data_IF_628592241455
#
_entry.id   IF_628592241455
#
_cell.length_a   1.000
_cell.length_b   1.000
_cell.length_c   1.000
_cell.angle_alpha   90.00
_cell.angle_beta   90.00
_cell.angle_gamma   90.00
#
_symmetry.space_group_name_H-M   'P 1'
#
loop_
_entity.id
_entity.type
_entity.pdbx_description
1 polymer ?
#
# COMPACT_ATOMS: atom_id res chain seq x y z
N UNK A 1 4.05 -15.50 -28.49
CA UNK A 1 3.07 -15.10 -29.78
C UNK A 1 1.76 -14.12 -29.92
N UNK A 2 1.24 -14.27 -29.07
CA UNK A 2 0.15 -13.43 -28.47
C UNK A 2 0.36 -12.12 -28.75
N UNK A 3 1.40 -11.75 -28.13
CA UNK A 3 1.59 -10.34 -27.88
C UNK A 3 2.83 -9.28 -28.66
N UNK A 4 3.23 -10.48 -29.92
CA UNK A 4 4.87 -10.28 -30.38
C UNK A 4 4.14 -9.05 -31.65
N UNK A 5 2.97 -8.78 -31.71
CA UNK A 5 2.83 -7.69 -32.81
C UNK A 5 1.34 -6.43 -32.14
N UNK A 6 2.00 -6.07 -31.05
CA UNK A 6 0.95 -5.25 -30.73
C UNK A 6 0.66 -3.71 -31.51
N UNK A 7 -0.92 -3.11 -31.08
CA UNK A 7 -0.83 -1.89 -32.18
C UNK A 7 -0.65 -1.18 -31.71
N UNK A 8 -0.88 0.20 -32.27
CA UNK A 8 -0.19 1.72 -31.21
C UNK A 8 -0.88 1.86 -30.54
N UNK A 9 -2.24 1.49 -29.95
CA UNK A 9 -3.83 1.36 -29.21
C UNK A 9 -3.55 0.18 -28.08
N UNK A 10 -2.06 -0.36 -28.17
CA UNK A 10 -2.59 -1.95 -27.27
C UNK A 10 -2.82 -2.99 -27.75
N UNK A 11 -3.22 -4.28 -27.05
CA UNK A 11 -3.65 -4.93 -27.55
C UNK A 11 -4.65 -5.80 -26.25
N UNK A 12 -5.83 -5.81 -26.17
CA UNK A 12 -6.55 -6.72 -24.94
C UNK A 12 -5.87 -8.19 -24.50
N UNK A 13 -5.63 -7.78 -23.54
CA UNK A 13 -5.09 -8.87 -22.29
C UNK A 13 -6.00 -10.02 -21.49
N UNK A 14 -7.14 -9.55 -21.59
CA UNK A 14 -7.78 -10.40 -20.98
C UNK A 14 -9.29 -10.02 -21.29
N UNK A 15 -10.97 -10.38 -21.10
CA UNK A 15 -11.95 -9.58 -21.01
C UNK A 15 -12.60 -9.74 -19.32
N UNK A 16 -12.68 -8.41 -19.04
CA UNK A 16 -13.17 -8.12 -17.47
C UNK A 16 -14.64 -8.28 -17.83
N UNK A 17 -14.69 -8.68 -16.52
CA UNK A 17 -17.17 -8.70 -16.71
C UNK A 17 -17.44 -7.54 -16.02
N UNK A 18 -18.34 -7.17 -16.05
CA UNK A 18 -19.31 -6.15 -15.37
C UNK A 18 -18.67 -6.33 -14.11
N UNK A 19 -18.56 -4.82 -13.59
CA UNK A 19 -17.92 -4.44 -12.45
C UNK A 19 -16.45 -5.01 -11.59
N UNK A 20 -15.89 -5.57 -12.52
CA UNK A 20 -14.78 -6.20 -12.06
C UNK A 20 -13.68 -5.46 -12.72
N UNK A 21 -12.35 -5.79 -11.88
CA UNK A 21 -11.02 -5.41 -12.26
C UNK A 21 -10.06 -5.57 -12.41
N UNK A 22 -8.99 -5.15 -12.86
CA UNK A 22 -7.42 -5.90 -12.96
C UNK A 22 -7.06 -5.52 -12.06
N UNK A 23 -6.21 -6.23 -11.21
CA UNK A 23 -5.52 -5.58 -9.67
C UNK A 23 -4.13 -6.15 -9.66
N UNK A 24 -3.66 -7.29 -10.47
CA UNK A 24 -2.34 -7.44 -10.65
C UNK A 24 -2.05 -8.61 -11.81
N UNK A 25 -1.22 -8.24 -12.46
CA UNK A 25 -0.12 -8.91 -13.51
C UNK A 25 1.07 -9.15 -12.85
N UNK A 26 1.93 -10.40 -13.37
CA UNK A 26 3.06 -11.33 -13.30
C UNK A 26 3.09 -11.96 -14.33
N UNK A 27 4.50 -11.73 -14.62
CA UNK A 27 5.21 -12.48 -15.31
C UNK A 27 5.37 -14.01 -15.07
N UNK A 28 5.97 -14.94 -15.29
CA UNK A 28 6.17 -16.43 -14.60
C UNK A 28 6.70 -17.30 -16.39
N UNK A 29 7.36 -18.10 -15.32
CA UNK A 29 8.80 -19.25 -16.74
C UNK A 29 8.23 -20.55 -16.76
N UNK A 30 6.98 -20.98 -15.95
CA UNK A 30 6.47 -22.37 -16.22
C UNK A 30 6.45 -23.22 -14.90
N UNK A 31 7.36 -22.70 -13.95
CA UNK A 31 7.74 -23.23 -12.52
C UNK A 31 7.58 -22.48 -11.73
N UNK A 32 6.65 -21.46 -11.43
CA UNK A 32 6.25 -20.25 -10.64
C UNK A 32 5.33 -20.93 -9.69
N UNK A 33 5.08 -20.87 -8.59
CA UNK A 33 3.96 -20.62 -7.66
C UNK A 33 3.21 -19.11 -7.92
N UNK A 34 2.12 -19.66 -7.28
CA UNK A 34 1.01 -18.13 -7.55
C UNK A 34 0.22 -18.20 -6.15
N UNK A 35 0.16 -17.09 -5.09
CA UNK A 35 -0.60 -17.14 -4.18
C UNK A 35 -1.24 -16.12 -4.38
N UNK A 36 -2.64 -16.05 -3.43
CA UNK A 36 -3.58 -15.11 -3.92
C UNK A 36 -4.04 -14.91 -2.31
N UNK A 37 -4.17 -13.85 -2.20
CA UNK A 37 -5.10 -13.16 -1.35
C UNK A 37 -6.46 -12.68 -1.19
N UNK A 38 -7.36 -12.71 -0.32
CA UNK A 38 -8.38 -12.19 0.05
C UNK A 38 -8.87 -11.46 0.80
N UNK A 39 -9.28 -10.31 1.06
CA UNK A 39 -10.01 -8.89 1.89
C UNK A 39 -10.03 -9.66 3.54
N UNK A 40 -10.54 -10.77 3.80
CA UNK A 40 -10.81 -11.59 4.60
C UNK A 40 -10.05 -12.52 5.58
N UNK A 41 -8.51 -12.08 4.95
CA UNK A 41 -7.77 -12.44 5.65
C UNK A 41 -6.89 -14.20 5.05
N UNK A 42 -7.15 -14.58 3.87
CA UNK A 42 -6.94 -15.90 3.54
C UNK A 42 -6.07 -16.17 2.35
N UNK A 43 -5.40 -16.60 2.26
CA UNK A 43 -4.73 -16.77 0.76
C UNK A 43 -4.64 -18.32 0.39
N UNK A 44 -4.35 -18.39 -0.94
CA UNK A 44 -4.69 -19.50 -1.95
C UNK A 44 -3.12 -19.99 -2.15
N UNK A 45 -2.47 -21.04 -2.02
CA UNK A 45 -0.89 -21.09 -2.72
C UNK A 45 -1.22 -22.72 -3.45
N UNK A 46 -1.09 -22.04 -5.28
CA UNK A 46 -1.29 -23.28 -6.21
C UNK A 46 -0.31 -23.50 -7.03
N UNK A 47 0.37 -24.08 -8.26
CA UNK A 47 1.24 -23.93 -9.14
C UNK A 47 0.58 -23.11 -10.46
N UNK A 48 1.23 -22.78 -11.04
CA UNK A 48 0.91 -22.39 -12.27
C UNK A 48 0.18 -22.66 -13.44
N UNK A 49 1.03 -24.60 -13.10
CA UNK A 49 0.50 -25.13 -14.30
C UNK A 49 -0.93 -25.29 -13.75
N UNK A 50 -1.50 -25.22 -12.55
CA UNK A 50 -3.13 -25.18 -12.36
C UNK A 50 -3.81 -24.74 -13.42
N UNK A 51 -3.26 -23.21 -13.87
CA UNK A 51 -4.19 -22.50 -14.80
C UNK A 51 -3.33 -22.79 -16.17
N UNK A 52 -4.34 -23.21 -16.83
CA UNK A 52 -4.66 -23.56 -18.50
C UNK A 52 -4.07 -22.20 -19.29
N UNK A 53 -3.39 -22.54 -20.35
CA UNK A 53 -2.96 -21.16 -21.44
C UNK A 53 -4.18 -20.87 -21.70
N UNK A 54 -4.52 -19.34 -22.27
CA UNK A 54 -5.96 -19.26 -22.46
C UNK A 54 -5.88 -18.34 -23.32
N UNK A 55 -6.79 -17.79 -24.08
CA UNK A 55 -6.48 -16.39 -25.46
C UNK A 55 -6.82 -15.37 -24.73
N UNK A 56 -5.64 -14.38 -25.55
CA UNK A 56 -6.38 -13.02 -24.85
C UNK A 56 -7.26 -12.68 -24.63
N UNK A 57 -8.56 -13.14 -25.07
CA UNK A 57 -10.48 -12.68 -25.14
C UNK A 57 -10.96 -13.09 -23.87
N UNK A 58 -9.92 -14.24 -23.39
CA UNK A 58 -10.44 -15.16 -22.22
C UNK A 58 -11.21 -14.27 -20.96
N UNK A 59 -12.24 -14.59 -20.01
CA UNK A 59 -12.11 -13.72 -18.87
C UNK A 59 -11.69 -14.74 -17.72
N UNK A 60 -10.67 -15.63 -17.89
CA UNK A 60 -9.93 -16.46 -16.55
C UNK A 60 -10.49 -17.63 -16.06
N UNK A 61 -9.70 -17.94 -14.89
CA UNK A 61 -10.35 -19.35 -14.39
C UNK A 61 -10.42 -18.37 -12.48
N UNK A 62 -11.01 -19.54 -12.09
CA UNK A 62 -11.33 -18.84 -10.44
C UNK A 62 -10.35 -19.42 -9.99
N UNK A 63 -9.37 -18.61 -9.38
CA UNK A 63 -7.73 -18.57 -8.64
C UNK A 63 -8.67 -19.10 -7.11
N UNK A 64 -9.52 -18.30 -6.54
CA UNK A 64 -10.23 -18.53 -5.38
C UNK A 64 -11.42 -18.55 -5.19
N UNK A 65 -11.71 -19.03 -3.95
CA UNK A 65 -13.09 -18.57 -3.47
C UNK A 65 -13.58 -18.13 -2.27
N UNK A 66 -14.01 -16.62 -2.97
CA UNK A 66 -14.47 -15.64 -1.82
C UNK A 66 -15.74 -16.61 -0.80
N UNK A 67 -16.00 -15.24 -0.03
CA UNK A 67 -17.17 -15.77 1.00
C UNK A 67 -18.36 -14.52 0.61
N UNK A 68 -19.33 -15.31 -0.06
CA UNK A 68 -20.85 -14.61 -0.38
C UNK A 68 -21.12 -13.36 0.47
N UNK A 69 -21.03 -13.89 1.91
CA UNK A 69 -21.88 -12.40 2.57
C UNK A 69 -20.92 -11.78 3.00
N UNK A 70 -19.71 -11.06 3.41
CA UNK A 70 -18.57 -10.33 3.52
C UNK A 70 -18.12 -9.27 2.87
N UNK A 71 -18.80 -8.75 1.59
CA UNK A 71 -18.17 -8.14 1.04
C UNK A 71 -16.47 -8.37 0.25
N UNK A 72 -16.33 -9.73 0.24
CA UNK A 72 -14.77 -10.09 0.10
C UNK A 72 -14.06 -10.10 -1.31
N UNK A 73 -13.16 -9.86 -1.43
CA UNK A 73 -12.69 -9.52 -2.39
C UNK A 73 -11.46 -9.79 -2.73
N UNK A 74 -10.60 -10.21 -4.06
CA UNK A 74 -8.98 -10.47 -3.98
C UNK A 74 -8.41 -9.52 -3.47
N UNK A 75 -7.42 -9.22 -2.66
CA UNK A 75 -6.78 -8.08 -2.50
C UNK A 75 -5.49 -8.04 -3.26
N UNK A 76 -4.70 -8.74 -3.89
CA UNK A 76 -3.60 -8.73 -4.43
C UNK A 76 -3.13 -10.25 -5.01
N UNK A 77 -1.65 -10.97 -6.03
CA UNK A 77 -1.40 -11.91 -6.33
C UNK A 77 -0.33 -11.71 -6.10
N UNK A 78 1.12 -12.86 -5.83
CA UNK A 78 2.01 -12.80 -6.20
C UNK A 78 2.67 -14.09 -6.75
N UNK A 79 3.40 -14.11 -7.23
CA UNK A 79 4.12 -15.40 -8.39
C UNK A 79 5.67 -15.05 -7.60
N UNK A 80 5.75 -16.89 -6.85
CA UNK A 80 6.73 -16.93 -6.01
C UNK A 80 7.87 -17.64 -6.95
N UNK A 81 9.05 -16.72 -6.43
CA UNK A 81 9.96 -17.10 -7.75
C UNK A 81 11.06 -18.15 -7.05
N UNK A 82 11.50 -17.83 -6.08
CA UNK A 82 12.74 -18.39 -5.13
C UNK A 82 12.44 -18.57 -3.61
N UNK A 83 12.03 -19.45 -3.44
CA UNK A 83 11.05 -20.22 -1.91
C UNK A 83 12.25 -19.91 -1.11
N UNK A 84 13.07 -19.78 -1.36
CA UNK A 84 14.53 -20.17 -0.06
C UNK A 84 14.57 -18.88 0.61
N UNK A 85 14.84 -17.56 -0.46
CA UNK A 85 14.83 -16.30 0.00
C UNK A 85 13.68 -14.98 -0.39
N UNK A 86 12.40 -15.78 -0.86
CA UNK A 86 11.45 -14.77 -0.29
C UNK A 86 10.85 -15.22 0.71
N UNK A 87 9.84 -14.35 1.43
CA UNK A 87 8.79 -14.64 1.96
C UNK A 87 7.65 -13.88 1.90
N UNK A 88 6.81 -14.00 2.58
CA UNK A 88 5.10 -13.65 2.03
C UNK A 88 4.75 -11.98 3.43
N UNK A 89 5.07 -11.07 2.93
CA UNK A 89 4.55 -10.04 3.91
C UNK A 89 2.73 -9.73 3.42
N UNK A 90 2.29 -9.49 4.58
CA UNK A 90 0.73 -9.40 4.21
C UNK A 90 0.37 -7.90 5.41
N UNK A 91 -0.07 -6.67 4.99
CA UNK A 91 -0.91 -5.68 5.41
C UNK A 91 -2.29 -5.50 5.50
N UNK A 92 -2.83 -5.05 6.69
CA UNK A 92 -4.08 -4.42 7.11
C UNK A 92 -4.59 -3.10 6.99
N UNK A 93 -5.36 -3.24 7.14
CA UNK A 93 -6.34 -1.42 7.20
C UNK A 93 -5.95 -0.91 8.30
N UNK A 94 -5.50 -1.26 9.18
CA UNK A 94 -5.19 -0.63 10.98
C UNK A 94 -3.71 -0.62 11.03
N UNK A 95 -2.92 -0.55 9.69
CA UNK A 95 -1.40 -1.06 9.85
C UNK A 95 -0.99 -2.09 10.76
N UNK A 96 -1.47 -3.07 10.89
CA UNK A 96 -1.31 -4.65 11.59
C UNK A 96 -0.03 -5.30 9.99
N UNK A 97 0.75 -5.72 10.22
CA UNK A 97 1.37 -6.72 9.31
C UNK A 97 2.18 -7.15 9.91
N UNK A 98 2.72 -8.47 8.78
CA UNK A 98 4.02 -9.24 9.20
C UNK A 98 4.21 -10.06 7.87
N UNK A 99 5.60 -10.80 8.15
CA UNK A 99 6.33 -11.83 7.27
C UNK A 99 6.52 -12.54 7.74
N UNK A 100 5.74 -13.83 6.82
CA UNK A 100 5.73 -15.60 7.05
C UNK A 100 6.70 -16.57 5.97
N UNK A 101 7.29 -17.52 6.41
CA UNK A 101 7.60 -17.97 5.12
C UNK A 101 7.15 -18.79 4.47
N UNK A 102 7.29 -18.96 2.87
CA UNK A 102 6.16 -19.33 2.20
C UNK A 102 5.34 -21.29 2.75
N UNK A 103 6.69 -21.70 3.46
CA UNK A 103 6.33 -23.28 3.22
C UNK A 103 5.01 -23.04 4.33
N UNK A 104 4.76 -22.46 4.93
CA UNK A 104 3.55 -21.92 5.84
C UNK A 104 2.53 -22.07 5.09
N UNK A 105 2.12 -21.62 3.88
CA UNK A 105 1.05 -22.19 2.66
C UNK A 105 0.91 -23.55 2.07
N UNK A 106 0.55 -24.18 2.33
CA UNK A 106 0.52 -25.67 1.74
C UNK A 106 0.06 -25.04 0.37
N UNK A 107 0.73 -26.08 -0.77
CA UNK A 107 0.24 -25.96 -2.07
C UNK A 107 -1.31 -27.02 -2.19
N UNK A 108 -2.44 -26.38 -2.95
CA UNK A 108 -3.15 -27.05 -3.03
C UNK A 108 -3.93 -26.35 -4.53
N UNK A 109 -5.08 -27.32 -4.96
CA UNK A 109 -5.60 -26.86 -6.39
C UNK A 109 -6.22 -25.34 -6.15
N UNK A 110 -6.33 -24.97 -7.29
CA UNK A 110 -6.84 -23.35 -7.43
C UNK A 110 -8.44 -23.12 -6.82
N UNK A 111 -8.96 -22.46 -6.66
CA UNK A 111 -10.57 -22.72 -6.41
C UNK A 111 -10.50 -23.00 -5.38
N UNK A 112 -10.44 -23.20 -4.23
CA UNK A 112 -10.41 -23.22 -2.89
C UNK A 112 -10.97 -21.96 -2.12
N UNK A 113 -10.90 -21.82 -0.97
CA UNK A 113 -11.19 -20.95 0.17
C UNK A 113 -10.17 -20.25 0.76
N UNK A 114 -8.78 -21.11 0.40
CA UNK A 114 -7.44 -20.87 0.87
C UNK A 114 -7.44 -21.04 2.06
N UNK A 115 -6.09 -20.88 3.01
CA UNK A 115 -5.70 -20.73 4.64
C UNK A 115 -5.68 -19.89 5.07
N UNK A 116 -5.70 -19.70 6.38
CA UNK A 116 -5.78 -18.18 7.20
C UNK A 116 -4.23 -17.71 6.81
N UNK A 117 -4.18 -16.04 6.55
CA UNK A 117 -2.58 -15.38 6.48
C UNK A 117 -2.63 -14.59 7.54
N UNK A 118 -3.66 -13.80 8.22
CA UNK A 118 -3.69 -12.97 9.18
C UNK A 118 -4.62 -13.25 9.88
N UNK A 119 -4.29 -12.86 10.76
CA UNK A 119 -6.30 -12.90 12.04
C UNK A 119 -6.90 -11.52 12.19
N UNK A 120 -7.68 -11.34 11.06
CA UNK A 120 -8.94 -10.30 11.20
C UNK A 120 -9.63 -10.41 12.63
N UNK A 121 -9.24 -9.22 12.91
CA UNK A 121 -10.26 -8.63 14.02
C UNK A 121 -10.75 -7.41 14.10
N UNK A 122 -10.93 -6.72 14.78
CA UNK A 122 -11.28 -5.47 15.44
C UNK A 122 -10.58 -4.45 14.90
N UNK A 123 -9.40 -5.06 15.19
CA UNK A 123 -8.19 -3.83 15.84
C UNK A 123 -6.93 -4.02 14.28
N UNK A 124 -7.57 -5.02 13.57
CA UNK A 124 -6.21 -5.20 12.26
C UNK A 124 -7.04 -4.46 11.77
N UNK A 125 -8.19 -4.54 11.28
CA UNK A 125 -9.25 -4.14 10.25
C UNK A 125 -9.23 -5.31 9.27
N UNK A 126 -9.39 -5.45 7.87
CA UNK A 126 -8.89 -6.24 6.82
C UNK A 126 -7.94 -6.10 6.20
N UNK A 127 -7.59 -7.24 5.26
CA UNK A 127 -6.25 -7.19 4.45
C UNK A 127 -6.22 -6.21 3.53
N UNK A 128 -5.18 -5.30 3.37
CA UNK A 128 -5.06 -4.39 1.89
C UNK A 128 -4.13 -5.27 1.16
N UNK A 129 -3.13 -5.44 1.96
CA UNK A 129 -2.03 -6.10 0.87
C UNK A 129 -1.08 -7.14 1.34
N UNK A 130 -1.03 -8.32 -0.20
CA UNK A 130 0.19 -9.02 -0.21
C UNK A 130 1.09 -8.93 -0.97
N UNK A 131 2.23 -9.01 -0.46
CA UNK A 131 3.72 -8.94 -1.33
C UNK A 131 4.76 -9.84 -1.38
N UNK A 132 5.30 -10.19 -2.06
CA UNK A 132 6.49 -11.63 -1.52
C UNK A 132 7.55 -10.47 -1.51
N UNK A 133 8.44 -10.82 -0.50
CA UNK A 133 9.49 -9.80 -0.45
C UNK A 133 10.83 -10.31 -0.09
N UNK A 134 12.22 -10.07 -0.03
CA UNK A 134 13.65 -10.46 -0.18
C UNK A 134 13.73 -9.94 0.97
N UNK A 135 15.03 -9.80 2.24
CA UNK A 135 15.95 -9.10 2.99
C UNK A 135 16.47 -7.96 2.33
N UNK A 136 16.36 -7.84 1.05
CA UNK A 136 17.27 -6.51 0.34
C UNK A 136 15.87 -5.44 -0.24
N UNK A 137 14.49 -5.97 0.19
CA UNK A 137 13.38 -4.72 -0.35
C UNK A 137 13.72 -4.38 1.21
N UNK A 138 13.27 -2.60 0.42
CA UNK A 138 11.91 -2.19 1.88
C UNK A 138 10.47 -2.18 1.44
N UNK A 139 9.46 -1.78 2.02
CA UNK A 139 8.23 -1.78 2.19
C UNK A 139 7.57 -0.29 1.93
N UNK A 140 7.14 0.72 1.33
CA UNK A 140 6.92 2.07 1.69
C UNK A 140 4.78 1.63 1.65
N UNK A 141 4.54 2.01 2.58
CA UNK A 141 2.94 1.94 3.36
C UNK A 141 2.71 3.62 3.19
N UNK A 142 1.39 3.86 2.52
CA UNK A 142 0.59 4.86 2.40
C UNK A 142 -0.54 4.76 2.69
N UNK A 143 -0.73 5.92 3.26
CA UNK A 143 -2.33 5.58 4.36
C UNK A 143 -3.31 6.61 3.38
N UNK A 144 -4.84 6.40 3.80
CA UNK A 144 -5.71 7.29 3.34
C UNK A 144 -5.29 8.67 3.18
N UNK A 145 -4.82 9.17 4.01
CA UNK A 145 -4.76 10.72 4.49
C UNK A 145 -3.10 11.45 3.90
N UNK A 146 -2.61 9.95 2.88
CA UNK A 146 -1.45 10.46 2.25
C UNK A 146 0.17 10.49 3.02
N UNK A 147 -0.14 10.52 4.33
CA UNK A 147 1.00 9.78 5.21
C UNK A 147 1.81 8.61 4.44
N UNK A 148 3.38 8.85 4.23
CA UNK A 148 4.05 7.44 3.91
C UNK A 148 5.24 7.61 4.18
N UNK A 149 5.23 6.28 5.08
CA UNK A 149 6.64 5.14 5.67
C UNK A 149 7.51 4.56 4.67
N UNK A 150 8.21 4.44 4.91
CA UNK A 150 9.54 3.63 4.28
C UNK A 150 10.13 3.04 5.70
N UNK A 151 10.10 1.48 5.12
CA UNK A 151 10.90 0.96 6.54
C UNK A 151 11.44 -0.71 5.55
N UNK A 152 12.85 -0.82 6.08
CA UNK A 152 13.20 -2.08 5.91
C UNK A 152 12.21 -4.04 6.10
N UNK A 153 12.57 -4.75 5.09
CA UNK A 153 11.82 -6.20 5.43
C UNK A 153 12.56 -6.97 6.42
N UNK A 154 14.25 -6.51 6.58
CA UNK A 154 14.85 -7.11 7.51
C UNK A 154 14.73 -6.63 9.03
N UNK A 155 13.77 -5.53 9.00
CA UNK A 155 13.88 -4.96 10.55
C UNK A 155 12.27 -5.84 10.89
N UNK A 156 11.80 -6.43 10.00
CA UNK A 156 10.07 -7.31 10.30
C UNK A 156 10.53 -8.75 11.01
N UNK A 157 10.25 -9.49 11.66
CA UNK A 157 10.40 -11.17 11.95
C UNK A 157 9.63 -11.45 11.59
N UNK A 158 9.83 -12.73 10.56
CA UNK A 158 9.18 -14.32 10.04
C UNK A 158 8.15 -14.46 11.48
N UNK A 159 7.05 -14.62 11.11
CA UNK A 159 6.06 -15.32 12.40
C UNK A 159 5.48 -15.96 11.47
N UNK A 160 4.31 -16.76 12.61
CA UNK A 160 3.60 -17.62 11.84
C UNK A 160 2.53 -16.92 11.40
N UNK A 161 2.03 -17.70 10.21
CA UNK A 161 0.73 -17.29 9.13
C UNK A 161 -0.46 -16.86 9.78
N UNK A 162 -1.09 -17.30 10.37
CA UNK A 162 -1.91 -17.29 11.85
C UNK A 162 -2.09 -16.42 12.42
N UNK A 163 -1.33 -15.39 12.60
CA UNK A 163 -0.86 -14.32 13.61
C UNK A 163 -1.88 -13.20 13.37
N UNK A 164 -2.09 -12.53 14.30
CA UNK A 164 -2.39 -11.16 14.21
C UNK A 164 -1.69 -9.74 13.11
N UNK A 165 -0.27 -10.45 13.94
CA UNK A 165 0.84 -9.64 13.39
C UNK A 165 1.36 -8.44 14.37
N UNK A 166 2.27 -7.36 13.75
CA UNK A 166 2.92 -6.90 14.54
C UNK A 166 2.43 -5.19 13.92
N UNK A 167 2.44 -4.09 14.07
CA UNK A 167 1.99 -2.64 13.94
C UNK A 167 2.94 -2.21 13.84
N UNK A 168 2.97 -2.14 12.22
CA UNK A 168 4.10 -1.61 10.92
C UNK A 168 4.11 0.13 11.29
N UNK A 169 2.66 0.61 11.46
CA UNK A 169 2.68 2.22 11.54
C UNK A 169 1.39 2.31 12.85
N UNK A 170 1.20 3.15 13.44
CA UNK A 170 0.39 3.93 14.16
C UNK A 170 -0.46 5.15 13.37
N UNK A 171 -1.69 4.76 12.89
CA UNK A 171 -2.77 5.40 12.49
C UNK A 171 -2.60 6.71 13.77
N UNK A 172 -2.63 6.47 14.68
CA UNK A 172 -3.21 7.59 15.61
C UNK A 172 -4.75 7.37 15.93
N UNK A 173 -5.48 8.67 16.83
CA UNK A 173 -6.48 8.16 17.04
C UNK A 173 -7.50 8.99 15.28
N UNK A 174 -7.00 9.58 14.08
CA UNK A 174 -7.73 9.99 13.22
C UNK A 174 -8.62 9.09 12.56
N UNK A 175 -9.01 7.57 12.65
CA UNK A 175 -9.88 6.60 11.89
C UNK A 175 -9.21 6.56 10.98
N UNK A 176 -7.88 7.01 10.39
CA UNK A 176 -7.38 6.20 9.29
C UNK A 176 -6.93 5.06 9.18
N UNK A 177 -6.62 4.66 7.36
CA UNK A 177 -6.87 3.39 6.94
C UNK A 177 -5.42 3.29 5.96
N UNK A 178 -5.02 2.22 6.22
CA UNK A 178 -3.65 1.83 4.95
C UNK A 178 -4.28 1.90 3.73
N UNK A 179 -3.74 2.80 2.64
CA UNK A 179 -4.69 2.76 1.17
C UNK A 179 -3.77 1.68 0.52
N UNK A 180 -2.67 1.91 0.71
CA UNK A 180 -1.37 1.08 -0.21
C UNK A 180 0.00 0.65 0.07
N UNK A 181 0.36 -0.62 -0.28
CA UNK A 181 1.86 -1.16 0.13
C UNK A 181 2.57 -1.32 -1.25
N UNK A 182 3.51 -0.87 -1.19
CA UNK A 182 4.58 -0.81 -2.25
C UNK A 182 6.13 -1.68 -1.89
N UNK A 183 6.41 -2.45 -2.90
CA UNK A 183 7.88 -3.23 -2.46
C UNK A 183 8.75 -2.32 -3.67
N UNK A 184 10.10 -1.92 -2.69
CA UNK A 184 10.84 -0.71 -3.30
C UNK A 184 12.17 -1.95 -2.95
N UNK A 185 13.05 -1.81 -3.82
CA UNK A 185 14.61 -2.16 -3.85
C UNK A 185 15.15 -1.09 -2.96
N UNK A 186 16.09 -1.64 -1.61
CA UNK A 186 16.60 -1.70 -0.38
C UNK A 186 17.68 -0.36 -1.33
N UNK A 187 17.70 0.68 -0.49
CA UNK A 187 18.59 1.86 -1.29
C UNK A 187 20.33 1.23 -0.43
N UNK A 188 21.17 1.48 -0.85
CA UNK A 188 22.98 1.75 -0.18
C UNK A 188 22.72 2.95 0.37
N UNK A 189 23.70 3.06 1.37
CA UNK A 189 24.17 4.23 2.21
C UNK A 189 24.74 5.23 1.52
N UNK A 190 25.40 4.49 0.60
CA UNK A 190 26.02 5.73 -0.75
C UNK A 190 24.64 6.00 -1.46
N UNK A 191 23.65 5.08 -2.03
CA UNK A 191 23.18 5.77 -2.84
C UNK A 191 22.14 6.81 -2.14
N UNK A 192 21.81 6.60 -0.59
CA UNK A 192 20.83 7.42 0.28
C UNK A 192 21.41 8.95 0.40
N UNK A 193 23.16 8.64 0.39
CA UNK A 193 23.91 9.99 0.40
C UNK A 193 24.14 10.92 -0.16
N UNK A 194 23.99 9.84 -2.19
CA UNK A 194 24.34 10.79 -2.74
C UNK A 194 22.94 11.46 -3.38
N UNK A 195 21.55 10.28 -3.07
CA UNK A 195 20.51 11.43 -3.19
C UNK A 195 19.83 12.98 -2.21
N UNK A 196 20.53 12.66 -0.85
CA UNK A 196 20.57 13.73 -0.02
C UNK A 196 21.46 14.99 -0.95
N UNK A 197 22.51 14.71 -1.04
CA UNK A 197 23.28 15.80 -1.62
C UNK A 197 22.60 16.64 -2.95
N UNK A 198 21.97 15.46 -3.78
CA UNK A 198 21.53 16.15 -5.15
C UNK A 198 20.20 16.94 -4.50
N UNK A 199 19.72 16.64 -3.63
CA UNK A 199 18.46 17.57 -3.32
C UNK A 199 18.81 18.56 -2.32
N UNK A 200 20.01 18.55 -1.71
CA UNK A 200 20.33 19.88 -1.02
C UNK A 200 21.14 20.32 -2.14
N UNK A 201 21.60 20.30 -2.90
CA UNK A 201 22.16 21.34 -4.03
C UNK A 201 21.16 21.77 -5.07
N UNK A 202 20.09 20.90 -5.02
CA UNK A 202 18.68 21.56 -5.94
C UNK A 202 18.10 22.45 -5.14
N UNK A 203 17.79 22.46 -3.87
CA UNK A 203 17.26 23.03 -2.95
C UNK A 203 18.26 24.89 -2.80
N UNK A 204 19.38 24.33 -3.09
CA UNK A 204 20.14 25.88 -3.02
C UNK A 204 20.03 26.57 -3.65
N UNK A 205 20.41 25.55 -5.46
CA UNK A 205 20.29 26.33 -6.96
C UNK A 205 18.71 27.08 -6.61
N UNK A 206 17.61 26.32 -6.32
CA UNK A 206 16.59 27.05 -6.76
C UNK A 206 16.32 28.43 -5.69
N UNK A 207 17.00 28.68 -4.00
CA UNK A 207 17.16 29.93 -3.48
C UNK A 207 18.02 30.99 -4.19
N UNK A 208 19.01 30.54 -4.77
CA UNK A 208 19.62 31.47 -5.63
C UNK A 208 18.84 31.96 -6.90
N UNK A 209 18.15 31.29 -7.86
CA UNK A 209 17.01 31.60 -8.42
C UNK A 209 16.55 32.75 -8.22
N UNK A 210 15.96 32.61 -7.11
CA UNK A 210 14.65 33.28 -6.58
C UNK A 210 15.31 33.97 -5.26
N UNK A 211 15.99 35.09 -5.33
CA UNK A 211 16.50 36.30 -4.06
C UNK A 211 14.93 36.31 -3.56
N UNK A 212 14.50 36.04 -2.28
CA UNK A 212 13.52 37.03 -1.55
C UNK A 212 14.13 38.33 -1.53
N UNK A 213 13.50 39.33 -2.53
CA UNK A 213 13.60 40.71 -2.25
C UNK A 213 12.78 41.14 -1.14
N UNK A 214 13.33 41.43 -0.14
CA UNK A 214 13.16 42.10 1.33
C UNK A 214 12.06 43.44 0.83
N UNK A 215 10.89 43.24 0.85
CA UNK A 215 10.11 44.35 0.90
C UNK A 215 10.24 44.71 2.08
N UNK A 216 10.82 46.21 2.38
CA UNK A 216 11.20 46.96 3.64
C UNK A 216 9.45 46.83 3.94
N UNK A 217 9.32 46.69 5.38
CA UNK A 217 8.00 47.33 5.71
C UNK A 217 8.32 48.67 5.86
N UNK A 218 7.98 49.86 5.56
CA UNK A 218 7.82 51.15 6.03
C UNK A 218 7.07 50.52 7.28
N UNK A 219 7.51 51.46 8.21
CA UNK A 219 6.98 52.10 10.03
C UNK A 219 5.85 53.06 9.61
N UNK A 220 4.52 52.68 9.63
CA UNK A 220 3.89 53.08 9.39
C UNK A 220 3.19 53.43 11.50
N UNK A 221 3.40 54.79 11.41
CA UNK A 221 3.24 54.91 13.00
C UNK A 221 1.71 55.51 13.14
N UNK A 222 1.00 54.36 14.23
CA UNK A 222 -0.43 54.94 14.75
C UNK A 222 -0.38 56.16 14.94
N UNK A 223 -0.91 57.44 15.13
CA UNK A 223 -0.84 58.35 15.89
C UNK A 223 -3.01 58.10 16.70
N UNK A 224 -2.70 57.48 17.42
CA UNK A 224 -4.14 57.11 18.63
C UNK A 224 -4.48 58.73 19.17
N UNK A 225 -5.57 58.82 18.57
CA UNK A 225 -6.24 60.17 18.84
C UNK A 225 -7.70 59.27 19.59
N UNK A 226 -7.48 59.44 21.13
CA UNK A 226 -7.99 59.09 22.25
C UNK A 226 -9.52 60.10 22.14
N UNK A 227 -10.95 59.53 22.09
CA UNK A 227 -12.18 60.17 22.04
C UNK A 227 -12.94 59.28 23.42
N UNK A 228 -12.75 59.53 24.84
CA UNK A 228 -13.53 59.45 25.82
C UNK A 228 -15.11 59.98 25.26
N UNK A 229 -16.14 59.05 25.78
CA UNK A 229 -17.68 59.85 25.77
C UNK A 229 -18.74 58.73 26.82
N UNK A 230 -19.03 58.63 28.01
CA UNK A 230 -19.49 57.99 29.04
C UNK A 230 -20.92 58.07 27.97
N UNK A 231 -22.49 57.20 28.20
CA UNK A 231 -23.19 57.43 28.84
C UNK A 231 -24.09 56.00 28.80
N UNK A 232 -24.53 56.07 30.31
CA UNK A 232 -25.34 55.03 30.95
C UNK A 232 -26.63 54.57 30.01
N UNK A 233 -27.11 52.80 30.63
CA UNK A 233 -28.32 53.23 31.31
C UNK A 233 -29.08 51.58 30.75
N UNK A 234 -28.91 51.21 32.36
CA UNK A 234 -29.69 49.95 33.13
C UNK A 234 -31.03 49.32 32.07
N UNK A 235 -31.45 48.36 32.35
CA UNK A 235 -32.36 47.62 32.25
C UNK A 235 -32.75 46.14 31.94
N UNK A 236 -32.90 45.72 33.17
CA UNK A 236 -33.82 44.54 34.02
C UNK A 236 -34.62 43.70 33.28
N UNK A 237 -34.46 42.20 32.99
CA UNK A 237 -35.78 41.47 33.69
C UNK A 237 -36.18 40.65 32.52
N UNK A 238 -36.11 39.07 33.03
CA UNK A 238 -37.09 38.28 32.97
C UNK A 238 -37.69 37.71 31.39
N UNK A 239 -37.43 36.57 31.07
CA UNK A 239 -38.53 35.50 31.79
C UNK A 239 -37.51 34.10 30.60
#
# INVERSE_FOLDING_TARGET
EAYSRPRQNGVNAITLREDDGLIEVCMTNGNNEVLIANRNGRAIRFHENAVRVMGRTASGVRGMTLDDDSNDEVVGMVCIKDKEKETVLVVSEQGYGKRSNIEDYRITNRGGKGVKTINITEKTGKLVAIKNVTEENDIMIINKSGITIRMKVSDLNVIGRATQGVRLINLGKRNDEIASVCKVLSQTEEEIAEEKAQREALEDAAIHEHPIENTDFEDVSDDVESNENADDTEGTTEE
#
